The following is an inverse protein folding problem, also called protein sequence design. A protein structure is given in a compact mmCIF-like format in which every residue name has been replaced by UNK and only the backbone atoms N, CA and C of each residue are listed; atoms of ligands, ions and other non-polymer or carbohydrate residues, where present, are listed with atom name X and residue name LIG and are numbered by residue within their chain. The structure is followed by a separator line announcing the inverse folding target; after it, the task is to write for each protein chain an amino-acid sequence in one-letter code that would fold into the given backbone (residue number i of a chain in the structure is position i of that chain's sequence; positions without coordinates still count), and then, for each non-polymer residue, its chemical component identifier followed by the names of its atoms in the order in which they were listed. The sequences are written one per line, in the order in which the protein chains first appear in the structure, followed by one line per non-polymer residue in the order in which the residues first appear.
data_IF_511547006643
#
_entry.id   IF_511547006643
#
_cell.length_a   1.000
_cell.length_b   1.000
_cell.length_c   1.000
_cell.angle_alpha   90.00
_cell.angle_beta   90.00
_cell.angle_gamma   90.00
#
_symmetry.space_group_name_H-M   'P 1'
#
loop_
_entity.id
_entity.type
_entity.pdbx_description
1 polymer ?
#
# COMPACT_ATOMS: atom_id res chain seq x y z
N UNK A 1 27.20 -49.20 -9.10
CA UNK A 1 26.53 -48.18 -7.85
C UNK A 1 26.71 -46.22 -8.23
N UNK A 2 28.04 -45.78 -9.01
CA UNK A 2 27.61 -44.59 -9.82
C UNK A 2 26.61 -43.96 -10.26
N UNK A 3 25.96 -45.03 -11.25
CA UNK A 3 25.18 -44.73 -11.91
C UNK A 3 23.60 -44.13 -11.82
N UNK A 4 23.52 -44.73 -10.27
CA UNK A 4 21.52 -44.56 -9.59
C UNK A 4 22.32 -43.13 -9.08
N UNK A 5 23.37 -42.70 -8.36
CA UNK A 5 23.47 -41.44 -8.00
C UNK A 5 23.25 -39.72 -9.02
N UNK A 6 23.38 -40.07 -9.94
CA UNK A 6 23.45 -38.97 -11.32
C UNK A 6 21.26 -38.99 -11.63
N UNK A 7 20.31 -40.11 -11.13
CA UNK A 7 19.30 -40.36 -11.46
C UNK A 7 18.78 -39.24 -10.54
N UNK A 8 18.99 -39.37 -8.93
CA UNK A 8 18.46 -38.66 -8.44
C UNK A 8 18.38 -37.06 -8.22
N UNK A 9 19.99 -36.67 -9.05
CA UNK A 9 20.35 -35.13 -9.10
C UNK A 9 19.25 -34.67 -10.01
N UNK A 10 18.73 -35.49 -10.80
CA UNK A 10 17.68 -34.33 -11.59
C UNK A 10 16.54 -33.77 -11.71
N UNK A 11 16.07 -34.90 -10.51
CA UNK A 11 14.52 -34.47 -9.80
C UNK A 11 13.83 -33.21 -9.40
N UNK A 12 15.08 -32.55 -8.86
CA UNK A 12 15.14 -31.35 -7.73
C UNK A 12 15.01 -29.80 -8.01
N UNK A 13 14.75 -29.78 -9.67
CA UNK A 13 14.08 -27.99 -10.13
C UNK A 13 13.04 -28.05 -10.87
N UNK A 14 12.11 -29.09 -10.05
CA UNK A 14 10.38 -28.46 -10.15
C UNK A 14 10.42 -26.64 -10.03
N UNK A 15 11.21 -25.97 -10.67
CA UNK A 15 10.58 -24.66 -11.12
C UNK A 15 9.69 -24.50 -10.50
N UNK A 16 9.13 -24.69 -8.91
CA UNK A 16 7.54 -24.07 -8.46
C UNK A 16 7.52 -22.90 -9.38
N UNK A 17 6.42 -23.34 -10.55
CA UNK A 17 6.18 -22.48 -11.43
C UNK A 17 4.93 -21.37 -10.52
N UNK A 18 5.84 -19.69 -10.01
CA UNK A 18 5.28 -19.49 -8.56
C UNK A 18 3.65 -18.99 -9.10
N UNK A 19 2.87 -19.19 -8.31
CA UNK A 19 1.28 -18.53 -8.59
C UNK A 19 0.83 -17.37 -8.89
N UNK A 20 0.27 -16.51 -9.86
CA UNK A 20 -0.06 -15.23 -10.01
C UNK A 20 -0.75 -15.14 -8.55
N UNK A 21 -0.16 -13.34 -8.92
CA UNK A 21 -1.00 -12.47 -7.86
C UNK A 21 -2.45 -11.92 -8.63
N UNK A 22 -3.30 -12.76 -7.87
CA UNK A 22 -4.65 -12.55 -8.22
C UNK A 22 -4.87 -11.09 -8.04
N UNK A 23 -4.93 -10.09 -9.25
CA UNK A 23 -5.49 -8.74 -9.38
C UNK A 23 -5.75 -8.04 -8.93
N UNK A 24 -4.79 -6.52 -7.74
CA UNK A 24 -5.20 -5.73 -7.22
C UNK A 24 -4.42 -4.75 -8.02
N UNK A 25 -5.55 -4.02 -8.55
CA UNK A 25 -5.37 -2.43 -8.45
C UNK A 25 -6.75 -1.66 -7.78
N UNK A 26 -6.68 -1.39 -6.51
CA UNK A 26 -7.70 -0.72 -6.14
C UNK A 26 -7.77 0.70 -7.03
N UNK A 27 -9.07 1.06 -7.40
CA UNK A 27 -9.92 2.43 -7.60
C UNK A 27 -9.45 3.27 -7.39
N UNK A 28 -9.43 4.61 -7.25
CA UNK A 28 -9.50 5.98 -6.79
C UNK A 28 -10.44 6.19 -5.62
N UNK A 29 -9.86 6.21 -4.22
CA UNK A 29 -10.20 6.30 -3.18
C UNK A 29 -10.15 5.21 -2.34
N UNK A 30 -10.05 3.93 -2.78
CA UNK A 30 -9.68 2.97 -2.34
C UNK A 30 -8.30 2.57 -1.86
N UNK A 31 -8.15 1.57 -0.73
CA UNK A 31 -7.42 1.23 -0.09
C UNK A 31 -6.91 -0.38 0.15
N UNK A 32 -5.93 -1.34 0.07
CA UNK A 32 -5.79 -2.28 0.30
C UNK A 32 -6.21 -3.09 1.88
N UNK A 33 -7.42 -3.30 2.28
CA UNK A 33 -8.03 -3.72 3.27
C UNK A 33 -7.84 -5.57 4.27
N UNK A 34 -7.53 -5.97 2.62
CA UNK A 34 -7.60 -7.35 3.06
C UNK A 34 -6.43 -7.85 2.43
N UNK A 35 -5.60 -8.82 3.41
CA UNK A 35 -4.53 -9.30 2.21
C UNK A 35 -4.60 -10.70 2.58
N UNK A 36 -4.63 -12.09 2.27
CA UNK A 36 -4.70 -13.33 2.25
C UNK A 36 -3.50 -13.99 1.78
N UNK A 37 -3.25 -14.60 2.21
CA UNK A 37 -1.79 -15.59 1.72
C UNK A 37 -2.17 -17.36 1.55
N UNK A 38 -2.61 -17.81 0.51
CA UNK A 38 -2.97 -19.27 0.97
C UNK A 38 -2.05 -20.33 1.25
N UNK A 39 -2.41 -21.37 1.61
CA UNK A 39 -1.68 -22.56 1.76
C UNK A 39 -0.48 -22.79 0.63
N UNK A 40 -0.80 -22.54 -0.16
CA UNK A 40 0.02 -22.11 -1.84
C UNK A 40 0.40 -21.36 -1.76
N UNK A 41 1.00 -20.43 -1.54
CA UNK A 41 1.55 -19.07 -1.56
C UNK A 41 1.39 -18.17 -2.31
N UNK A 42 0.03 -18.77 -2.57
CA UNK A 42 -0.61 -17.44 -3.69
C UNK A 42 -0.86 -16.05 -3.22
N UNK A 43 -1.20 -15.46 -3.19
CA UNK A 43 -0.91 -13.52 -2.44
C UNK A 43 -2.47 -12.87 -3.42
N UNK A 44 -3.79 -12.67 -2.66
CA UNK A 44 -4.51 -11.74 -2.70
C UNK A 44 -5.09 -10.99 -2.02
N UNK A 45 -4.35 -9.33 -2.83
CA UNK A 45 -5.25 -8.62 -2.02
C UNK A 45 -6.86 -7.98 -2.20
N UNK A 46 -7.71 -7.43 -1.11
CA UNK A 46 -9.02 -6.67 -1.19
C UNK A 46 -9.15 -5.48 -1.30
N UNK A 47 -9.65 -4.73 -2.06
CA UNK A 47 -9.40 -2.98 -2.06
C UNK A 47 -10.99 -2.88 -1.42
N UNK A 48 -10.94 -1.70 0.20
CA UNK A 48 -12.06 -1.39 0.46
C UNK A 48 -12.17 0.44 -0.04
N UNK A 49 -13.27 0.91 0.68
CA UNK A 49 -13.46 2.42 0.11
C UNK A 49 -13.02 3.11 1.60
N UNK A 50 -11.95 3.99 1.38
CA UNK A 50 -11.56 4.97 2.27
C UNK A 50 -12.50 6.33 2.80
N UNK A 51 -13.15 6.32 3.90
CA UNK A 51 -14.00 6.42 4.52
C UNK A 51 -14.22 8.23 4.27
N UNK A 52 -12.91 9.23 4.10
CA UNK A 52 -12.70 10.22 3.78
C UNK A 52 -11.65 10.71 3.06
N UNK A 53 -11.43 11.90 2.80
CA UNK A 53 -10.04 12.35 1.69
C UNK A 53 -9.98 11.70 0.53
N UNK A 54 -8.90 11.55 0.18
CA UNK A 54 -8.69 11.18 -1.33
C UNK A 54 -7.37 10.37 -1.31
N UNK A 55 -7.55 9.23 -2.35
CA UNK A 55 -6.37 8.39 -2.48
C UNK A 55 -6.67 7.98 -4.03
N UNK A 56 -5.27 7.56 -4.92
CA UNK A 56 -4.67 7.62 -5.55
C UNK A 56 -4.82 8.23 -6.83
N UNK A 57 -4.67 9.62 -6.67
CA UNK A 57 -4.73 10.94 -7.52
C UNK A 57 -3.13 10.48 -8.67
N UNK A 58 -1.97 10.19 -7.57
CA UNK A 58 -1.09 9.61 -8.41
C UNK A 58 -0.39 8.50 -8.09
N UNK A 59 -0.03 7.78 -9.06
CA UNK A 59 0.25 6.07 -8.65
C UNK A 59 1.70 5.73 -9.22
N UNK A 60 2.78 5.17 -8.56
CA UNK A 60 4.41 4.32 -8.95
C UNK A 60 4.02 3.27 -8.76
N UNK A 61 3.98 3.17 -9.94
CA UNK A 61 3.97 1.20 -9.97
C UNK A 61 5.71 0.43 -9.76
N UNK A 62 5.70 -0.76 -9.50
CA UNK A 62 6.65 -1.26 -9.70
C UNK A 62 8.11 -1.07 -8.30
N UNK A 63 7.53 -0.38 -7.43
CA UNK A 63 8.14 -0.29 -5.83
C UNK A 63 8.52 -1.19 -4.97
N UNK A 64 9.32 -1.84 -4.62
CA UNK A 64 9.86 -2.57 -3.72
C UNK A 64 9.00 -2.01 -2.05
N UNK A 65 8.78 -1.33 -2.02
CA UNK A 65 7.81 -0.25 -1.01
C UNK A 65 7.41 0.90 -1.19
N UNK A 66 6.62 1.25 -0.50
CA UNK A 66 5.50 2.73 -0.46
C UNK A 66 6.45 3.59 0.79
N UNK A 67 7.33 4.64 0.28
CA UNK A 67 8.24 4.92 1.08
C UNK A 67 7.76 6.36 1.85
N UNK A 68 6.95 6.98 1.28
CA UNK A 68 6.45 8.04 1.63
C UNK A 68 5.26 8.01 2.31
N UNK A 69 5.36 8.74 3.71
CA UNK A 69 4.38 9.21 4.63
C UNK A 69 3.00 9.15 4.12
N UNK A 70 2.99 9.74 2.94
CA UNK A 70 1.84 10.29 1.76
C UNK A 70 1.41 9.22 0.71
N UNK A 71 2.58 7.92 0.62
CA UNK A 71 1.92 7.25 0.10
C UNK A 71 1.06 5.94 0.56
N UNK A 72 0.08 4.97 0.15
CA UNK A 72 -0.43 3.89 0.27
C UNK A 72 -0.56 2.95 -1.06
N UNK A 73 -0.04 1.39 -0.54
CA UNK A 73 0.03 0.17 -1.21
C UNK A 73 -1.71 0.10 -1.52
N UNK A 74 -1.62 0.05 -3.18
CA UNK A 74 -2.80 0.49 -3.57
C UNK A 74 -2.99 -0.94 -4.53
N UNK A 75 -1.79 -1.67 -4.81
CA UNK A 75 -2.11 -3.08 -6.21
C UNK A 75 -0.75 -3.72 -5.51
N UNK A 76 -0.42 -4.68 -6.55
CA UNK A 76 1.09 -5.55 -6.10
C UNK A 76 1.32 -6.65 -7.54
N UNK A 77 2.33 -6.92 -7.66
CA UNK A 77 2.50 -8.16 -8.69
C UNK A 77 3.72 -8.85 -8.33
N UNK A 78 3.94 -10.05 -8.86
CA UNK A 78 5.54 -10.67 -8.65
C UNK A 78 6.25 -9.97 -9.68
N UNK A 79 7.40 -9.49 -8.62
CA UNK A 79 8.92 -9.19 -9.03
C UNK A 79 9.33 -10.48 -10.35
N UNK A 80 9.94 -9.83 -11.25
CA UNK A 80 10.64 -11.08 -12.42
C UNK A 80 10.86 -12.55 -11.77
N UNK A 81 12.20 -11.66 -10.80
CA UNK A 81 12.93 -13.03 -10.29
C UNK A 81 11.62 -13.89 -8.97
N UNK A 82 10.50 -13.80 -9.35
CA UNK A 82 9.32 -14.38 -8.20
C UNK A 82 9.98 -14.63 -7.17
N UNK A 83 10.93 -14.32 -6.63
CA UNK A 83 11.13 -14.11 -5.21
C UNK A 83 10.33 -12.76 -4.03
N UNK A 84 10.09 -11.97 -4.63
CA UNK A 84 9.44 -10.21 -4.18
C UNK A 84 8.69 -10.17 -5.12
N UNK A 85 7.78 -9.14 -4.46
CA UNK A 85 6.37 -8.52 -4.54
C UNK A 85 7.03 -7.28 -4.59
N UNK A 86 6.38 -6.68 -5.95
CA UNK A 86 6.46 -5.16 -6.65
C UNK A 86 5.40 -4.41 -5.99
N UNK A 87 5.19 -3.37 -5.87
CA UNK A 87 4.13 -2.31 -5.26
C UNK A 87 3.82 -1.87 -5.96
N UNK A 88 2.31 -1.37 -6.22
CA UNK A 88 1.58 0.22 -6.61
C UNK A 88 1.80 1.00 -5.39
N UNK A 89 1.89 2.10 -5.68
CA UNK A 89 2.37 3.02 -4.46
C UNK A 89 1.45 4.37 -5.05
N UNK A 90 0.22 4.72 -4.23
CA UNK A 90 -0.55 5.75 -4.43
C UNK A 90 -0.33 7.01 -3.04
N UNK A 91 -0.49 7.59 -3.87
CA UNK A 91 -0.46 9.11 -2.95
C UNK A 91 -2.37 9.17 -2.37
N UNK A 92 -1.74 9.67 -0.68
CA UNK A 92 -3.05 9.26 -0.22
C UNK A 92 -2.88 10.94 0.78
N UNK A 93 -4.06 11.70 0.80
CA UNK A 93 -4.52 12.65 1.54
C UNK A 93 -5.71 12.51 2.24
N UNK A 94 -5.57 12.44 3.52
CA UNK A 94 -6.17 12.15 4.77
C UNK A 94 -6.53 13.14 5.74
N UNK A 95 -6.91 13.13 6.37
CA UNK A 95 -7.21 14.45 7.86
C UNK A 95 -6.07 13.72 8.85
N UNK A 96 -6.36 12.28 9.35
CA UNK A 96 -5.28 11.74 10.41
C UNK A 96 -4.71 10.27 9.43
N UNK A 97 -3.71 10.13 9.87
CA UNK A 97 -3.23 8.84 9.34
C UNK A 97 -2.20 8.61 10.30
N UNK A 98 -2.36 7.59 11.52
CA UNK A 98 -1.98 6.82 12.28
C UNK A 98 -1.43 6.03 11.93
N UNK A 99 -0.22 5.52 12.52
CA UNK A 99 0.49 4.00 12.68
C UNK A 99 -0.29 3.53 13.44
N UNK A 100 -0.73 2.01 13.21
CA UNK A 100 -1.33 0.71 14.16
C UNK A 100 -0.33 -0.13 14.18
N UNK A 101 0.35 -0.62 13.56
CA UNK A 101 1.90 -1.33 13.48
C UNK A 101 1.97 -2.10 12.59
N UNK A 102 2.58 -3.41 12.98
CA UNK A 102 2.74 -4.77 11.56
C UNK A 102 2.71 -5.72 12.03
N UNK A 103 2.16 -6.74 11.67
CA UNK A 103 1.43 -8.34 11.49
C UNK A 103 2.25 -9.16 10.20
N UNK A 104 2.52 -10.41 10.89
CA UNK A 104 2.88 -11.22 9.60
C UNK A 104 2.12 -12.37 9.35
N UNK A 105 1.44 -12.38 7.86
CA UNK A 105 0.69 -12.91 7.28
C UNK A 105 1.25 -14.02 7.13
N UNK A 106 0.81 -15.27 7.51
CA UNK A 106 1.64 -16.47 7.17
C UNK A 106 0.57 -17.36 5.92
N UNK A 107 1.38 -18.74 5.65
CA UNK A 107 0.28 -19.71 4.47
C UNK A 107 -0.83 -19.90 5.20
N UNK A 108 -1.80 -20.20 4.78
CA UNK A 108 -3.48 -20.24 5.20
C UNK A 108 -4.11 -19.40 5.80
N UNK A 109 -3.71 -18.06 6.11
CA UNK A 109 -4.39 -16.58 6.99
C UNK A 109 -4.02 -15.78 6.24
N UNK A 110 -5.19 -14.53 6.79
CA UNK A 110 -5.32 -13.20 6.15
C UNK A 110 -5.06 -12.39 7.51
N UNK A 111 -5.08 -11.16 6.89
CA UNK A 111 -5.35 -9.87 7.96
C UNK A 111 -6.13 -9.31 6.90
N UNK A 112 -7.29 -8.88 7.78
CA UNK A 112 -8.47 -8.05 8.03
C UNK A 112 -8.40 -6.50 8.74
N UNK A 113 -8.92 -5.21 8.05
CA UNK A 113 -8.78 -4.22 8.59
C UNK A 113 -9.94 -3.97 8.35
N UNK A 114 -10.50 -2.75 7.75
CA UNK A 114 -12.08 -2.20 7.94
C UNK A 114 -12.24 -1.10 8.97
N UNK A 115 -13.90 -1.05 8.74
CA UNK A 115 -14.28 0.13 9.82
C UNK A 115 -13.87 -0.27 11.23
N UNK A 116 -13.31 0.74 12.43
CA UNK A 116 -13.33 0.50 13.34
C UNK A 116 -14.28 0.63 14.34
N UNK A 117 -14.72 -0.18 15.10
CA UNK A 117 -15.90 -0.32 16.54
C UNK A 117 -15.53 0.75 17.39
N UNK A 118 -16.83 1.61 17.65
CA UNK A 118 -16.89 2.79 18.65
C UNK A 118 -15.45 2.52 20.23
N UNK A 119 -15.45 1.47 20.50
CA UNK A 119 -14.78 1.00 21.89
C UNK A 119 -13.37 1.01 21.46
N UNK A 120 -13.00 0.66 20.35
CA UNK A 120 -11.44 0.49 20.07
C UNK A 120 -10.85 1.69 18.92
N UNK A 121 -11.96 2.73 19.25
CA UNK A 121 -11.48 3.87 18.60
C UNK A 121 -10.41 4.92 18.73
N UNK A 122 -9.24 5.37 18.75
CA UNK A 122 -8.35 6.48 19.25
C UNK A 122 -9.10 7.83 19.57
N UNK A 123 -9.98 8.22 18.25
CA UNK A 123 -11.06 9.48 18.82
C UNK A 123 -12.58 8.82 19.15
N UNK A 124 -13.27 9.40 20.17
CA UNK A 124 -14.24 9.23 20.26
C UNK A 124 -15.64 9.30 19.14
N UNK A 125 -15.33 10.21 18.20
CA UNK A 125 -16.33 10.95 17.48
C UNK A 125 -15.38 10.82 15.86
N UNK A 126 -16.82 10.61 14.92
CA UNK A 126 -16.18 10.32 13.39
C UNK A 126 -16.31 8.68 13.37
N UNK A 127 -15.36 8.71 12.06
CA UNK A 127 -14.83 7.13 11.83
C UNK A 127 -13.80 6.69 11.49
N UNK A 128 -13.00 5.28 11.86
CA UNK A 128 -12.36 4.96 11.88
C UNK A 128 -11.69 4.25 10.98
N UNK A 129 -10.91 3.95 10.08
CA UNK A 129 -10.96 2.61 9.24
C UNK A 129 -8.81 2.02 8.83
N UNK A 130 -8.93 1.31 9.18
CA UNK A 130 -7.84 0.12 9.39
C UNK A 130 -7.75 -0.36 7.89
N UNK A 131 -6.24 0.18 7.36
CA UNK A 131 -5.97 -0.44 5.90
C UNK A 131 -4.28 -0.64 5.97
N UNK A 132 -4.17 -1.73 4.92
CA UNK A 132 -2.77 -1.94 4.89
C UNK A 132 -1.93 -0.69 4.00
N UNK A 133 -0.80 -0.02 4.53
CA UNK A 133 -0.25 1.04 3.79
C UNK A 133 1.09 0.15 3.23
N UNK A 134 1.73 -0.99 3.39
CA UNK A 134 2.84 -0.90 2.96
C UNK A 134 3.11 -2.94 3.13
N UNK A 135 4.02 -3.50 2.38
CA UNK A 135 3.83 -5.23 2.80
C UNK A 135 5.11 -5.89 2.16
N UNK A 136 5.63 -6.64 2.90
CA UNK A 136 7.32 -7.19 2.30
C UNK A 136 7.41 -8.67 2.30
N UNK A 137 7.53 -9.64 1.48
CA UNK A 137 7.78 -10.96 1.43
C UNK A 137 8.83 -11.15 2.73
N UNK A 138 8.69 -12.03 3.27
CA UNK A 138 9.39 -12.64 4.23
C UNK A 138 9.55 -13.79 4.82
N UNK A 139 10.54 -14.48 5.25
CA UNK A 139 10.34 -15.74 5.16
C UNK A 139 9.49 -16.33 6.09
N UNK A 140 8.28 -17.35 5.81
CA UNK A 140 7.47 -17.88 6.36
C UNK A 140 5.87 -16.80 5.97
N UNK A 141 5.74 -15.71 5.27
CA UNK A 141 4.69 -14.98 4.96
C UNK A 141 5.07 -13.98 4.30
N UNK A 142 4.39 -13.02 4.80
CA UNK A 142 4.18 -11.47 4.06
C UNK A 142 3.85 -10.44 5.44
N UNK A 143 4.96 -9.80 5.84
CA UNK A 143 4.71 -8.82 6.78
C UNK A 143 3.94 -7.43 6.12
N UNK A 144 3.31 -6.75 6.92
CA UNK A 144 1.95 -6.06 6.68
C UNK A 144 2.41 -4.54 7.85
N UNK A 145 2.31 -3.56 7.03
CA UNK A 145 2.35 -2.46 7.95
C UNK A 145 0.83 -2.09 7.54
N UNK A 146 -0.17 -1.56 8.84
CA UNK A 146 -1.04 -1.13 9.32
C UNK A 146 -1.40 0.16 9.76
N UNK A 147 -2.24 0.90 8.68
CA UNK A 147 -2.49 2.05 9.36
C UNK A 147 -3.88 2.34 9.64
N UNK A 148 -4.61 3.66 10.06
CA UNK A 148 -5.74 3.75 10.65
C UNK A 148 -5.58 5.32 9.54
N UNK A 149 -6.80 5.54 9.09
CA UNK A 149 -7.78 6.91 8.72
C UNK A 149 -8.49 7.16 9.98
N UNK A 150 -8.30 8.21 10.09
CA UNK A 150 -9.59 8.68 10.87
C UNK A 150 -10.11 10.30 10.43
N UNK A 151 -11.33 9.88 10.52
CA UNK A 151 -11.87 10.65 9.82
C UNK A 151 -12.76 11.68 10.85
N UNK A 152 -12.65 12.95 11.10
CA UNK A 152 -14.25 13.72 12.01
C UNK A 152 -15.75 13.43 10.90
N UNK A 153 -16.39 14.37 11.64
CA UNK A 153 -17.89 13.91 11.13
C UNK A 153 -18.34 14.95 10.05
N UNK A 154 -17.63 15.70 9.87
CA UNK A 154 -17.26 16.45 9.19
C UNK A 154 -16.70 16.50 7.30
N UNK A 155 -15.49 15.46 7.70
CA UNK A 155 -14.83 15.01 6.53
C UNK A 155 -15.67 14.17 5.65
N UNK A 156 -15.17 14.71 4.05
CA UNK A 156 -16.06 13.74 3.75
C UNK A 156 -15.18 12.77 2.51
N UNK A 157 -15.84 12.08 1.86
CA UNK A 157 -14.67 11.34 1.00
C UNK A 157 -14.98 12.47 -0.75
N UNK A 158 -13.61 12.75 -0.84
CA UNK A 158 -13.70 13.68 -2.65
C UNK A 158 -13.92 12.74 -3.51
N UNK A 159 -15.51 12.74 -4.02
CA UNK A 159 -15.60 12.12 -5.31
C UNK A 159 -14.69 12.90 -6.41
N UNK A 160 -14.52 11.80 -7.00
CA UNK A 160 -13.73 11.84 -8.53
C UNK A 160 -14.68 11.75 -9.94
N UNK A 161 -14.75 12.95 -10.08
CA UNK A 161 -15.86 12.93 -11.55
C UNK A 161 -14.88 12.37 -12.78
N UNK A 162 -14.96 11.21 -13.20
CA UNK A 162 -15.06 10.31 -14.23
C UNK A 162 -14.57 11.22 -15.21
N UNK A 163 -13.13 11.76 -15.90
CA UNK A 163 -13.49 12.31 -17.26
C UNK A 163 -13.44 11.48 -18.34
N UNK A 164 -14.88 11.36 -18.53
CA UNK A 164 -15.49 10.51 -19.83
C UNK A 164 -14.21 10.92 -20.91
N UNK A 165 -13.43 10.52 -21.35
CA UNK A 165 -12.79 10.85 -22.50
C UNK A 165 -13.52 10.65 -23.50
N UNK A 166 -14.80 11.86 -23.96
CA UNK A 166 -15.24 11.84 -25.25
C UNK A 166 -14.20 11.34 -26.21
N UNK A 167 -14.87 10.29 -27.33
CA UNK A 167 -14.12 9.91 -28.57
C UNK A 167 -13.33 11.49 -28.97
N UNK A 168 -12.52 11.48 -29.77
CA UNK A 168 -12.02 12.64 -30.53
C UNK A 168 -13.17 12.86 -31.62
N UNK A 169 -13.99 14.02 -31.32
CA UNK A 169 -14.50 14.94 -32.44
C UNK A 169 -13.79 14.84 -33.74
N UNK A 170 -14.15 13.82 -34.95
CA UNK A 170 -13.70 13.72 -36.08
C UNK A 170 -13.71 15.02 -36.81
N UNK A 171 -12.91 16.07 -36.64
CA UNK A 171 -13.07 17.64 -37.42
C UNK A 171 -12.67 17.27 -38.94
N UNK A 172 -13.59 17.07 -39.82
CA UNK A 172 -13.43 17.09 -41.05
C UNK A 172 -12.42 18.10 -41.52
N UNK A 173 -11.43 17.19 -42.11
CA UNK A 173 -10.30 17.65 -42.32
C UNK A 173 -10.62 18.83 -43.16
N UNK A 174 -10.38 20.57 -43.39
CA UNK A 174 -10.04 21.21 -44.35
C UNK A 174 -8.45 21.27 -45.31
N UNK A 175 -8.79 21.63 -46.50
CA UNK A 175 -7.76 21.39 -47.72
C UNK A 175 -6.51 22.55 -46.98
N UNK A 176 -4.98 22.03 -46.97
CA UNK A 176 -4.11 22.65 -46.87
C UNK A 176 -3.93 23.15 -48.19
N UNK A 177 -3.53 25.01 -47.68
CA UNK A 177 -3.39 25.61 -48.63
C UNK A 177 -1.73 26.13 -48.56
N UNK A 178 -1.31 25.65 -49.01
CA UNK A 178 0.36 25.87 -49.15
C UNK A 178 0.32 27.28 -49.30
N UNK A 179 1.23 28.22 -48.35
CA UNK A 179 2.17 29.19 -48.71
C UNK A 179 3.12 29.88 -47.63
N UNK A 180 4.64 29.24 -47.70
CA UNK A 180 5.36 30.11 -47.71
C UNK A 180 5.82 30.48 -45.94
N UNK A 181 7.48 30.01 -45.75
CA UNK A 181 8.44 30.83 -44.79
C UNK A 181 8.06 32.06 -45.16
N UNK A 182 9.22 33.00 -44.22
CA UNK A 182 10.17 32.69 -42.83
C UNK A 182 10.61 33.65 -41.95
N UNK A 183 10.77 33.42 -40.69
CA UNK A 183 11.85 33.94 -39.63
C UNK A 183 11.92 33.70 -38.80
N UNK A 184 13.23 33.40 -38.53
CA UNK A 184 13.96 33.46 -36.91
C UNK A 184 13.82 34.14 -35.99
N UNK A 185 13.91 33.64 -35.14
CA UNK A 185 14.89 34.69 -34.16
C UNK A 185 16.53 33.92 -33.10
N UNK A 186 17.46 33.96 -33.17
CA UNK A 186 18.58 34.03 -32.88
C UNK A 186 18.64 34.26 -31.29
N UNK A 187 19.29 33.41 -30.54
CA UNK A 187 19.52 33.01 -29.21
C UNK A 187 20.07 34.20 -28.19
N UNK A 188 19.54 34.43 -27.53
CA UNK A 188 20.36 35.27 -26.41
C UNK A 188 20.80 34.17 -25.32
N UNK A 189 22.44 34.06 -25.22
CA UNK A 189 23.05 33.59 -24.67
C UNK A 189 23.44 34.58 -23.59
N UNK A 190 23.55 34.91 -22.02
CA UNK A 190 24.28 35.32 -21.09
C UNK A 190 23.53 35.14 -19.38
N UNK A 191 24.16 35.25 -18.62
CA UNK A 191 25.72 34.72 -18.68
C UNK A 191 25.51 34.78 -16.70
N UNK A 192 26.28 33.79 -16.03
CA UNK A 192 26.82 33.46 -14.61
C UNK A 192 26.72 34.52 -13.61
N UNK A 193 26.35 34.24 -12.34
CA UNK A 193 27.60 34.39 -11.78
C UNK A 193 27.25 34.01 -10.15
N UNK A 194 28.14 33.06 -9.59
CA UNK A 194 28.38 33.48 -8.05
C UNK A 194 27.33 33.26 -6.80
N UNK A 195 27.21 32.23 -6.12
CA UNK A 195 28.02 32.14 -5.06
C UNK A 195 27.47 32.62 -3.65
N UNK A 196 27.57 31.95 -2.82
CA UNK A 196 27.48 31.92 -1.38
C UNK A 196 27.31 30.80 -0.77
N UNK A 197 28.34 30.36 0.19
CA UNK A 197 28.92 29.15 0.99
C UNK A 197 28.31 30.05 2.72
N UNK A 198 28.64 29.19 3.49
CA UNK A 198 28.46 29.32 4.73
C UNK A 198 27.08 29.98 5.49
N UNK A 199 26.30 29.71 6.44
CA UNK A 199 26.97 29.27 7.76
C UNK A 199 25.95 28.08 8.14
N UNK A 200 26.56 26.88 8.57
CA UNK A 200 26.07 26.37 10.00
C UNK A 200 26.52 26.80 11.40
N UNK A 201 25.24 26.99 11.74
CA UNK A 201 24.81 26.97 12.98
C UNK A 201 24.77 25.58 13.99
N UNK A 202 25.42 25.39 14.78
CA UNK A 202 24.67 24.10 15.95
C UNK A 202 24.26 24.87 17.16
N UNK A 203 23.15 24.59 17.17
CA UNK A 203 22.74 24.69 18.00
C UNK A 203 22.41 23.80 19.36
N UNK A 204 23.30 23.37 20.62
CA UNK A 204 23.59 22.13 21.08
C UNK A 204 22.64 23.33 22.26
N UNK A 205 20.83 22.72 22.16
CA UNK A 205 20.20 22.84 23.55
C UNK A 205 20.32 21.91 24.71
N UNK A 206 20.96 22.23 25.68
CA UNK A 206 20.87 21.66 26.86
C UNK A 206 19.07 21.16 27.81
N UNK A 207 19.10 20.10 27.43
CA UNK A 207 17.70 19.10 28.11
C UNK A 207 18.01 19.30 29.37
N UNK A 208 17.02 20.41 30.58
CA UNK A 208 17.20 19.78 31.83
C UNK A 208 16.18 18.56 31.99
N UNK A 209 16.76 17.60 32.28
CA UNK A 209 15.88 16.35 33.14
C UNK A 209 14.79 17.22 34.63
N UNK A 210 13.78 17.59 34.21
CA UNK A 210 13.01 17.37 35.00
C UNK A 210 12.15 16.58 35.27
N UNK A 211 12.15 15.52 36.50
CA UNK A 211 11.40 15.08 37.19
C UNK A 211 9.99 15.70 37.50
N UNK A 212 8.67 14.86 36.93
CA UNK A 212 7.61 15.74 37.88
C UNK A 212 6.77 14.29 38.11
N UNK A 213 6.17 14.03 39.21
CA UNK A 213 5.16 13.30 39.88
C UNK A 213 4.37 12.47 39.37
N UNK A 214 4.58 11.19 39.55
CA UNK A 214 2.73 9.97 39.51
C UNK A 214 1.87 11.23 39.69
N UNK A 215 0.77 10.39 38.92
CA UNK A 215 -0.26 10.72 38.96
C UNK A 215 -1.03 9.00 38.61
N UNK A 216 -1.75 8.17 39.76
CA UNK A 216 -1.55 7.16 39.88
C UNK A 216 -3.73 7.12 39.59
N UNK A 217 -3.57 6.82 37.88
CA UNK A 217 -4.91 6.65 36.95
C UNK A 217 -5.24 5.58 37.34
N UNK A 218 -5.95 4.57 38.43
CA UNK A 218 -6.17 3.31 38.07
C UNK A 218 -7.02 2.87 37.43
N UNK A 219 -6.54 2.18 36.10
CA UNK A 219 -7.45 1.63 35.01
C UNK A 219 -6.29 0.26 34.79
N UNK A 220 -6.57 -1.02 34.53
CA UNK A 220 -5.72 -1.83 34.08
C UNK A 220 -5.90 -1.86 32.51
N UNK A 221 -4.18 -1.27 31.59
CA UNK A 221 -4.44 -0.95 30.54
C UNK A 221 -5.27 -1.82 29.62
N UNK A 222 -6.29 -1.46 29.08
CA UNK A 222 -7.33 -2.26 28.27
C UNK A 222 -6.15 -2.89 27.36
N UNK A 223 -6.13 -4.72 27.29
CA UNK A 223 -5.11 -4.87 26.54
C UNK A 223 -5.35 -4.78 24.90
N UNK A 224 -4.78 -3.47 24.49
CA UNK A 224 -5.24 -3.03 22.88
C UNK A 224 -4.75 -4.01 22.65
N UNK A 225 -5.45 -5.20 21.66
CA UNK A 225 -4.36 -5.28 20.57
C UNK A 225 -4.91 -4.69 19.54
N UNK A 226 -4.09 -3.92 19.06
CA UNK A 226 -4.50 -3.14 17.53
C UNK A 226 -4.89 -4.07 16.30
N UNK A 227 -3.58 -5.50 16.17
CA UNK A 227 -3.98 -5.44 14.69
C UNK A 227 -5.11 -6.62 14.58
N UNK A 228 -5.84 -6.26 13.81
CA UNK A 228 -7.76 -7.01 13.68
C UNK A 228 -6.94 -8.36 13.23
N UNK A 229 -8.43 -8.81 14.16
CA UNK A 229 -8.50 -10.67 13.92
C UNK A 229 -8.10 -11.58 12.83
N UNK A 230 -7.26 -12.72 12.93
CA UNK A 230 -6.95 -14.00 12.17
C UNK A 230 -7.69 -14.71 12.92
N UNK A 231 -8.75 -15.16 12.29
CA UNK A 231 -9.90 -16.85 12.69
C UNK A 231 -8.83 -17.91 11.84
N UNK A 232 -8.38 -18.31 12.64
CA UNK A 232 -7.84 -19.58 12.12
C UNK A 232 -8.88 -20.64 11.16
N UNK A 233 -8.10 -20.67 9.83
CA UNK A 233 -8.88 -21.53 8.95
C UNK A 233 -9.46 -22.79 9.52
N UNK A 234 -10.83 -22.78 9.46
CA UNK A 234 -11.67 -24.01 9.98
C UNK A 234 -11.50 -24.84 8.62
N UNK A 235 -10.60 -25.53 9.10
CA UNK A 235 -10.69 -26.72 7.97
C UNK A 235 -11.92 -27.26 7.59
N UNK A 236 -12.09 -26.74 6.25
CA UNK A 236 -14.04 -27.51 5.52
C UNK A 236 -13.55 -28.90 5.68
N UNK A 237 -14.27 -29.73 6.71
CA UNK A 237 -14.27 -30.75 6.66
C UNK A 237 -14.39 -31.65 5.53
N UNK A 238 -13.94 -32.33 4.66
CA UNK A 238 -14.39 -33.07 3.41
C UNK A 238 -15.94 -33.10 3.50
N UNK A 239 -17.06 -33.00 2.88
CA UNK A 239 -17.92 -33.27 3.32
C UNK A 239 -17.93 -34.62 2.22
N UNK A 240 -17.64 -35.67 3.03
CA UNK A 240 -17.87 -36.98 2.80
C UNK A 240 -19.19 -37.60 2.40
N UNK A 241 -18.96 -38.12 0.27
CA UNK A 241 -20.46 -38.34 0.08
C UNK A 241 -20.88 -39.61 0.91
N UNK A 242 -21.67 -39.72 1.58
CA UNK A 242 -22.52 -41.09 1.96
C UNK A 242 -23.00 -41.83 0.99
N UNK A 243 -22.66 -42.57 0.16
CA UNK A 243 -23.31 -43.85 -0.65
C UNK A 243 -22.59 -44.75 -0.31
N UNK A 244 -23.39 -45.74 0.32
CA UNK A 244 -23.99 -47.33 0.21
C UNK A 244 -24.76 -48.02 1.18
#
# INVERSE_FOLDING_TARGET
MLRLALAALLCLSLVSAKRAINGTRCMKNQVISRLTVFEDGTLEAECGPVPCGEVGRRCIEDQTSCRADTDVFSGMRWAPNGQSVLLRCCTIKVPNKIYVGTDLVTAGSYYEGGPIAKKDMYYPKGKEYDFIANVRTEQGGVRVWVYRVACGDDDQRVEFEQVVTQPPVVVPARPVVESEAPAEPKPKVESDTEGNEEEAEEEEGEEEEGEEEEEEATNPPQEFNPLRYRPPNVQRSPTGTRRS
#
